data_IF_526094869296
#
_entry.id   IF_526094869296
#
_cell.length_a   1.000
_cell.length_b   1.000
_cell.length_c   1.000
_cell.angle_alpha   90.00
_cell.angle_beta   90.00
_cell.angle_gamma   90.00
#
_symmetry.space_group_name_H-M   'P 1'
#
loop_
_entity.id
_entity.type
_entity.pdbx_description
1 polymer ?
#
# COMPACT_ATOMS: atom_id res chain seq x y z
N UNK A 1 -5.90 22.80 17.54
CA UNK A 1 -7.39 22.32 16.91
C UNK A 1 -8.36 22.92 17.37
N UNK A 2 -9.30 23.05 16.27
CA UNK A 2 -10.45 23.45 16.56
C UNK A 2 -11.43 22.15 16.72
N UNK A 3 -12.21 22.28 17.22
CA UNK A 3 -13.92 21.19 17.22
C UNK A 3 -14.47 21.18 16.08
N UNK A 4 -15.09 20.40 15.16
CA UNK A 4 -15.87 20.89 14.02
C UNK A 4 -17.59 20.61 14.39
N UNK A 5 -18.06 20.40 15.62
CA UNK A 5 -18.99 19.81 15.92
C UNK A 5 -19.78 20.72 16.50
N UNK A 6 -21.24 21.48 16.12
CA UNK A 6 -22.17 22.42 16.51
C UNK A 6 -23.03 21.27 17.22
N UNK A 7 -23.15 20.25 17.50
CA UNK A 7 -23.59 19.15 18.38
C UNK A 7 -22.81 18.25 18.74
N UNK A 8 -23.25 17.59 20.33
CA UNK A 8 -21.98 16.51 20.85
C UNK A 8 -21.90 15.22 20.00
N UNK A 9 -21.12 14.98 19.31
CA UNK A 9 -20.94 14.12 18.83
C UNK A 9 -20.18 12.72 19.51
N UNK A 10 -20.11 11.81 18.85
CA UNK A 10 -19.36 10.72 19.76
C UNK A 10 -18.06 10.19 19.89
N UNK A 11 -17.60 10.99 18.42
CA UNK A 11 -16.65 11.06 18.21
C UNK A 11 -15.44 12.45 18.44
N UNK A 12 -15.34 13.18 19.17
CA UNK A 12 -14.45 14.74 18.81
C UNK A 12 -13.49 14.44 17.52
N UNK A 13 -14.23 15.44 16.47
CA UNK A 13 -14.09 15.71 14.97
C UNK A 13 -13.11 16.83 15.12
N UNK A 14 -11.68 17.36 15.11
CA UNK A 14 -10.32 18.31 14.89
C UNK A 14 -9.96 18.35 13.57
N UNK A 15 -9.69 19.89 13.69
CA UNK A 15 -8.78 20.11 12.64
C UNK A 15 -7.31 21.45 12.72
N UNK A 16 -6.82 21.42 11.98
CA UNK A 16 -5.67 22.71 12.07
C UNK A 16 -6.35 24.01 12.07
N UNK A 17 -6.38 24.87 12.41
CA UNK A 17 -6.50 26.19 12.42
C UNK A 17 -5.34 26.67 12.55
N UNK A 18 -5.17 28.60 11.93
CA UNK A 18 -4.26 29.24 12.54
C UNK A 18 -4.74 30.23 13.86
N UNK A 19 -4.07 30.00 15.05
CA UNK A 19 -4.78 30.12 15.93
C UNK A 19 -3.74 31.78 16.81
N UNK A 20 -4.35 32.60 16.88
CA UNK A 20 -3.70 34.01 17.20
C UNK A 20 -3.90 33.98 19.07
N UNK A 21 -2.67 33.48 19.75
CA UNK A 21 -2.81 33.82 21.30
C UNK A 21 -3.60 35.23 21.26
N UNK A 22 -4.33 35.06 22.12
CA UNK A 22 -5.43 36.03 22.37
C UNK A 22 -4.97 36.60 24.03
N UNK A 23 -3.84 37.65 23.51
CA UNK A 23 -3.62 38.66 25.00
C UNK A 23 -5.05 39.39 25.14
N UNK A 24 -5.40 38.83 26.37
CA UNK A 24 -7.01 39.53 26.89
C UNK A 24 -6.22 40.36 28.20
N UNK A 25 -5.93 41.63 28.33
CA UNK A 25 -5.66 42.76 28.90
C UNK A 25 -5.70 42.05 30.33
N UNK A 26 -4.70 41.46 30.96
CA UNK A 26 -4.81 41.44 32.60
C UNK A 26 -5.16 39.70 32.77
N UNK A 27 -5.25 38.70 31.78
CA UNK A 27 -5.13 37.55 31.97
C UNK A 27 -4.00 36.66 31.34
N UNK A 28 -3.92 35.70 31.57
CA UNK A 28 -2.41 34.41 31.43
C UNK A 28 -2.65 33.82 29.43
N UNK A 29 -1.78 34.17 28.63
CA UNK A 29 -2.47 33.89 27.44
C UNK A 29 -3.26 32.36 27.52
N UNK A 30 -4.33 32.46 26.98
CA UNK A 30 -5.10 30.73 26.71
C UNK A 30 -4.91 30.04 25.35
N UNK A 31 -4.96 28.88 25.03
CA UNK A 31 -5.25 28.74 23.75
C UNK A 31 -6.60 28.15 23.23
N UNK A 32 -6.49 28.61 22.31
CA UNK A 32 -8.02 27.85 21.59
C UNK A 32 -8.35 26.78 21.62
N UNK A 33 -7.05 25.60 21.37
CA UNK A 33 -6.89 24.39 21.44
C UNK A 33 -8.25 23.77 22.14
N UNK A 34 -8.98 23.00 21.20
CA UNK A 34 -10.09 22.37 21.79
C UNK A 34 -9.42 20.84 22.29
N UNK A 35 -9.05 20.54 21.45
CA UNK A 35 -8.38 18.79 21.61
C UNK A 35 -8.01 18.45 23.04
N UNK A 36 -8.82 17.36 23.32
CA UNK A 36 -8.26 16.99 24.63
C UNK A 36 -7.85 15.56 24.84
N UNK A 37 -5.97 15.77 25.18
CA UNK A 37 -5.35 14.55 25.49
C UNK A 37 -5.78 13.85 26.25
N UNK A 38 -5.75 12.45 26.23
CA UNK A 38 -6.19 11.94 27.44
C UNK A 38 -4.94 11.03 28.19
N UNK A 39 -4.95 10.41 29.48
CA UNK A 39 -3.47 9.05 29.57
C UNK A 39 -3.95 8.11 28.88
N UNK A 40 -4.60 7.64 28.47
CA UNK A 40 -5.30 6.05 27.76
C UNK A 40 -4.03 5.76 26.72
N UNK A 41 -3.24 4.39 26.42
CA UNK A 41 -3.16 4.01 25.77
C UNK A 41 -3.85 4.64 24.42
N UNK A 42 -3.08 4.68 23.35
CA UNK A 42 -3.44 5.69 22.11
C UNK A 42 -2.74 4.34 20.50
N UNK A 43 -3.79 4.55 20.00
CA UNK A 43 -2.82 4.18 17.91
C UNK A 43 -3.94 5.18 17.62
N UNK A 44 -2.34 5.99 16.64
CA UNK A 44 -3.28 6.44 14.91
C UNK A 44 -2.95 5.20 13.90
N UNK A 45 -4.39 5.34 13.59
CA UNK A 45 -4.54 4.78 12.64
C UNK A 45 -4.67 6.02 10.96
N UNK A 46 -3.39 5.91 10.07
CA UNK A 46 -3.40 6.87 8.96
C UNK A 46 -4.45 6.04 7.67
N UNK A 47 -5.20 6.95 7.07
CA UNK A 47 -6.39 6.46 6.22
C UNK A 47 -5.67 7.06 4.71
N UNK A 48 -6.60 6.79 3.71
CA UNK A 48 -6.03 6.66 2.90
C UNK A 48 -5.68 8.09 1.81
N UNK A 49 -6.53 9.15 2.63
CA UNK A 49 -6.70 10.15 1.67
C UNK A 49 -7.83 10.19 1.19
N UNK A 50 -7.70 11.22 -0.63
CA UNK A 50 -8.55 11.16 -1.40
C UNK A 50 -8.47 9.97 -2.15
N UNK A 51 -9.75 9.53 -2.65
CA UNK A 51 -9.69 8.56 -3.41
C UNK A 51 -9.08 8.93 -4.84
N UNK A 52 -8.02 7.85 -5.38
CA UNK A 52 -7.40 8.07 -7.16
C UNK A 52 -7.66 6.88 -7.42
N UNK A 53 -7.43 6.80 -9.06
CA UNK A 53 -7.18 5.18 -9.65
C UNK A 53 -5.84 4.62 -9.03
N UNK A 54 -6.38 3.14 -8.56
CA UNK A 54 -5.10 2.38 -8.00
C UNK A 54 -5.58 2.41 -6.18
N UNK A 55 -6.36 3.42 -5.82
CA UNK A 55 -6.50 3.71 -4.15
C UNK A 55 -8.01 4.07 -4.03
N UNK A 56 -8.82 3.49 -4.25
CA UNK A 56 -9.79 3.84 -3.58
C UNK A 56 -10.58 3.11 -2.05
N UNK A 57 -12.23 2.72 -2.29
CA UNK A 57 -12.89 2.85 -0.97
C UNK A 57 -12.16 1.37 -0.31
N UNK A 58 -11.46 0.37 -0.46
CA UNK A 58 -11.12 -0.84 -0.23
C UNK A 58 -10.23 -0.76 1.10
N UNK A 59 -9.55 0.08 0.63
CA UNK A 59 -8.32 1.08 1.67
C UNK A 59 -8.82 1.53 2.90
N UNK A 60 -10.16 2.41 2.36
CA UNK A 60 -10.93 3.23 4.16
C UNK A 60 -11.89 1.91 4.75
N UNK A 61 -11.93 0.88 4.06
CA UNK A 61 -12.80 -0.44 4.92
C UNK A 61 -11.92 -1.14 5.84
N UNK A 62 -10.13 -1.23 5.34
CA UNK A 62 -9.39 -1.91 6.22
C UNK A 62 -9.03 -1.12 7.40
N UNK A 63 -9.44 0.42 7.09
CA UNK A 63 -8.59 1.95 8.01
C UNK A 63 -9.58 1.59 9.19
N UNK A 64 -11.31 1.32 8.96
CA UNK A 64 -12.17 1.45 9.75
C UNK A 64 -12.24 0.16 10.70
N UNK A 65 -11.81 -1.05 10.23
CA UNK A 65 -11.83 -2.48 10.70
C UNK A 65 -10.38 -2.36 11.65
N UNK A 66 -9.43 -1.30 11.23
CA UNK A 66 -8.06 -1.67 11.60
C UNK A 66 -8.42 -0.65 13.37
N UNK A 67 -8.95 0.19 12.97
CA UNK A 67 -9.51 1.02 14.34
C UNK A 67 -10.52 0.20 15.08
N UNK A 68 -11.59 -0.34 14.83
CA UNK A 68 -11.95 -1.58 15.24
C UNK A 68 -11.52 -2.49 16.66
N UNK A 69 -10.58 -3.14 15.74
CA UNK A 69 -9.76 -3.97 15.90
C UNK A 69 -9.13 -3.59 17.34
N UNK A 70 -8.11 -2.14 17.33
CA UNK A 70 -7.50 -1.68 17.96
C UNK A 70 -8.17 -1.15 19.38
N UNK A 71 -9.69 -0.80 19.59
CA UNK A 71 -10.66 -0.39 20.17
C UNK A 71 -11.01 -1.79 21.63
N UNK A 72 -11.01 -2.81 20.51
CA UNK A 72 -11.28 -3.77 20.76
C UNK A 72 -9.91 -4.57 21.63
N UNK A 73 -8.85 -4.28 21.39
CA UNK A 73 -8.01 -4.49 22.18
C UNK A 73 -7.33 -3.63 23.54
N UNK A 74 -8.40 -2.37 23.75
CA UNK A 74 -8.45 -1.37 24.91
C UNK A 74 -7.68 -0.26 24.50
N UNK A 75 -7.02 -0.02 23.26
CA UNK A 75 -6.77 1.55 22.82
C UNK A 75 -7.37 2.55 22.65
N UNK A 76 -7.20 3.74 22.64
CA UNK A 76 -8.41 4.80 22.68
C UNK A 76 -7.38 5.15 21.38
N UNK A 77 -8.78 4.81 20.33
CA UNK A 77 -7.88 5.06 18.31
C UNK A 77 -8.21 6.66 18.06
N UNK A 78 -7.34 7.07 17.32
CA UNK A 78 -7.46 7.89 16.59
C UNK A 78 -7.25 7.86 15.20
N UNK A 79 -7.81 8.04 14.41
CA UNK A 79 -8.04 8.54 13.00
C UNK A 79 -7.28 9.57 12.44
N UNK A 80 -6.95 9.48 11.50
CA UNK A 80 -6.09 10.82 10.72
C UNK A 80 -6.44 10.28 8.84
N UNK A 81 -7.40 11.23 8.90
CA UNK A 81 -8.00 11.01 7.20
C UNK A 81 -8.56 12.59 7.02
N UNK A 82 -8.82 12.71 5.60
CA UNK A 82 -8.95 14.08 5.07
C UNK A 82 -10.67 13.89 3.65
N UNK A 83 -11.08 12.46 3.80
CA UNK A 83 -11.63 12.36 2.97
C UNK A 83 -13.22 12.25 3.36
N UNK A 84 -13.86 13.15 3.43
CA UNK A 84 -15.43 13.34 3.91
C UNK A 84 -16.26 12.26 3.51
N UNK A 85 -16.12 11.60 2.37
CA UNK A 85 -16.80 10.26 1.65
C UNK A 85 -15.99 8.85 2.13
N UNK A 86 -15.15 8.96 2.93
CA UNK A 86 -15.48 7.37 3.64
C UNK A 86 -15.98 7.27 4.99
N UNK A 87 -16.02 6.04 5.45
CA UNK A 87 -16.55 5.83 6.51
C UNK A 87 -15.66 5.77 7.71
N UNK A 88 -14.35 5.85 7.57
CA UNK A 88 -13.36 6.00 8.49
C UNK A 88 -13.40 7.37 8.95
N UNK A 89 -14.34 8.57 8.34
CA UNK A 89 -14.17 9.70 8.77
C UNK A 89 -15.63 9.78 9.39
N UNK A 90 -16.29 8.67 9.37
CA UNK A 90 -17.67 8.69 10.11
C UNK A 90 -17.49 9.45 11.85
N UNK A 91 -18.58 9.76 12.35
CA UNK A 91 -18.42 10.56 14.06
C UNK A 91 -18.60 9.66 14.71
N UNK A 92 -18.96 8.09 14.20
CA UNK A 92 -18.47 6.98 15.56
C UNK A 92 -17.96 5.42 15.29
N UNK A 93 -17.05 5.87 14.26
CA UNK A 93 -15.77 5.31 14.31
C UNK A 93 -14.51 4.86 14.85
N UNK A 94 -13.63 5.88 15.49
CA UNK A 94 -12.82 6.34 16.13
C UNK A 94 -12.73 6.83 17.83
N UNK A 95 -12.41 7.01 18.28
CA UNK A 95 -12.47 7.82 19.62
C UNK A 95 -12.07 9.32 19.55
N UNK A 96 -10.93 9.19 18.23
CA UNK A 96 -11.10 10.43 18.13
C UNK A 96 -10.72 10.61 16.49
N UNK A 97 -11.03 11.99 15.83
CA UNK A 97 -10.75 11.81 14.37
C UNK A 97 -10.24 13.26 14.14
N UNK A 98 -8.52 13.37 13.59
CA UNK A 98 -7.83 14.55 12.98
C UNK A 98 -8.38 14.48 11.10
N UNK A 99 -9.26 15.23 11.06
CA UNK A 99 -9.64 15.90 10.11
C UNK A 99 -8.56 16.61 9.25
N UNK A 100 -7.77 16.14 9.25
CA UNK A 100 -5.99 16.37 8.26
C UNK A 100 -6.09 16.03 7.14
N UNK A 101 -4.92 16.36 6.15
CA UNK A 101 -4.18 16.02 5.19
C UNK A 101 -2.97 15.01 5.60
N UNK A 102 -3.12 13.72 4.93
CA UNK A 102 -1.79 12.63 5.27
C UNK A 102 -1.11 13.29 4.67
N UNK A 103 -0.49 13.96 5.34
CA UNK A 103 0.94 14.64 4.83
C UNK A 103 1.87 14.60 6.49
N UNK A 104 3.02 14.48 5.80
CA UNK A 104 4.31 14.66 7.06
C UNK A 104 4.24 15.69 8.55
N UNK A 105 3.64 16.88 7.67
CA UNK A 105 3.58 18.09 8.70
C UNK A 105 2.38 17.84 9.23
N UNK A 106 0.93 17.95 9.15
CA UNK A 106 0.00 17.92 9.67
C UNK A 106 0.29 16.48 10.94
N UNK A 107 0.38 15.23 10.24
CA UNK A 107 0.63 14.06 11.08
C UNK A 107 1.87 13.94 12.19
N UNK A 108 2.67 14.61 11.99
CA UNK A 108 4.09 14.51 13.07
C UNK A 108 3.30 15.43 14.00
N UNK A 109 2.94 16.73 13.86
CA UNK A 109 2.43 17.57 15.03
C UNK A 109 0.98 16.85 16.04
N UNK A 110 0.20 15.91 15.03
CA UNK A 110 -0.63 15.61 16.06
C UNK A 110 -0.22 14.13 16.52
N UNK A 111 0.78 13.67 16.23
CA UNK A 111 1.81 12.94 16.43
C UNK A 111 2.51 13.10 18.39
N UNK A 112 2.99 14.47 17.66
CA UNK A 112 3.86 15.02 18.85
C UNK A 112 2.60 15.53 20.53
N UNK A 113 1.21 16.23 19.85
CA UNK A 113 0.12 16.33 20.67
C UNK A 113 0.20 15.06 21.46
N UNK A 114 -0.86 13.87 20.58
CA UNK A 114 -1.07 13.12 21.29
C UNK A 114 -0.18 11.50 22.07
N UNK A 115 0.68 11.56 20.70
CA UNK A 115 1.58 10.62 21.46
C UNK A 115 1.10 9.46 21.80
N UNK A 116 1.52 8.66 20.72
CA UNK A 116 0.26 7.12 20.81
C UNK A 116 1.59 6.36 20.87
N UNK A 117 1.10 5.16 21.61
CA UNK A 117 2.23 3.92 21.41
C UNK A 117 2.57 3.30 20.17
N UNK A 118 2.02 4.20 18.80
CA UNK A 118 2.28 3.73 17.68
C UNK A 118 1.39 3.92 16.55
N UNK A 119 1.68 3.54 15.32
CA UNK A 119 1.05 4.54 14.00
C UNK A 119 1.20 3.06 13.37
N UNK A 120 -0.25 2.76 12.83
CA UNK A 120 -1.20 2.09 11.76
C UNK A 120 -0.72 2.20 10.33
N UNK A 121 0.19 2.04 9.30
CA UNK A 121 0.34 2.50 7.70
C UNK A 121 -0.07 2.03 6.92
N UNK A 122 -0.30 0.23 7.07
CA UNK A 122 -0.13 -0.88 6.29
C UNK A 122 -1.74 -0.82 5.53
N UNK A 123 -2.43 -0.18 6.38
CA UNK A 123 -3.97 0.22 6.05
C UNK A 123 -4.53 0.86 4.88
N UNK A 124 -4.29 2.22 4.75
CA UNK A 124 -4.13 3.54 4.61
C UNK A 124 -3.83 3.71 2.79
N UNK A 125 -2.99 2.19 2.45
CA UNK A 125 -2.61 2.25 1.22
C UNK A 125 -1.42 3.22 0.36
N UNK A 126 -0.95 3.65 -0.26
CA UNK A 126 -0.13 4.12 -0.55
C UNK A 126 0.15 5.82 -0.17
N UNK A 127 -0.63 6.36 0.22
CA UNK A 127 -0.90 7.43 0.84
C UNK A 127 0.04 7.36 2.04
N UNK A 128 -0.50 6.41 2.98
CA UNK A 128 -0.12 6.24 4.32
C UNK A 128 1.36 5.36 4.16
N UNK A 129 1.49 4.33 3.43
CA UNK A 129 3.06 3.97 3.45
C UNK A 129 3.94 4.58 2.69
N UNK A 130 4.18 6.33 2.20
CA UNK A 130 4.86 7.00 2.17
C UNK A 130 5.33 7.52 3.32
N UNK A 131 4.59 7.47 4.10
CA UNK A 131 5.17 8.13 5.95
C UNK A 131 6.08 7.43 6.47
N UNK A 132 5.85 5.95 6.10
CA UNK A 132 6.39 4.98 6.91
C UNK A 132 8.48 5.44 7.10
N UNK A 133 9.06 5.91 6.39
CA UNK A 133 10.46 6.58 6.32
C UNK A 133 10.53 7.30 7.34
N UNK A 134 9.83 8.42 7.16
CA UNK A 134 9.80 9.31 8.12
C UNK A 134 9.67 9.55 9.59
N UNK A 135 8.39 8.58 9.44
CA UNK A 135 7.81 8.03 10.94
C UNK A 135 9.12 7.23 11.83
N UNK A 136 9.77 6.35 10.99
CA UNK A 136 10.93 5.49 11.55
C UNK A 136 12.17 6.70 11.79
N UNK A 137 12.54 7.07 11.25
CA UNK A 137 13.72 8.16 10.95
C UNK A 137 13.65 9.39 11.98
N UNK A 138 11.82 9.70 12.75
CA UNK A 138 11.82 10.19 13.80
C UNK A 138 11.64 9.46 15.18
N UNK A 139 11.99 8.37 15.38
CA UNK A 139 11.66 7.50 16.15
C UNK A 139 9.90 7.01 16.71
N UNK A 140 9.21 7.38 15.54
CA UNK A 140 7.69 7.03 15.92
C UNK A 140 7.77 5.35 15.51
N UNK A 141 6.91 4.67 16.48
CA UNK A 141 7.00 3.61 16.32
C UNK A 141 5.83 2.87 15.30
N UNK A 142 6.00 2.37 14.40
CA UNK A 142 5.33 1.72 13.46
C UNK A 142 4.64 0.35 13.78
N UNK A 143 3.55 0.13 13.80
CA UNK A 143 2.75 -0.80 14.14
C UNK A 143 2.59 -1.94 13.30
N UNK A 144 2.87 -2.73 12.87
CA UNK A 144 2.76 -3.39 11.72
C UNK A 144 4.22 -4.13 11.06
N UNK A 145 3.89 -4.02 9.64
CA UNK A 145 5.42 -4.67 9.30
C UNK A 145 6.38 -3.12 8.96
N UNK A 146 7.83 -3.29 9.15
CA UNK A 146 8.84 -2.21 9.29
C UNK A 146 8.66 -1.30 8.36
N UNK A 147 9.10 0.02 8.34
CA UNK A 147 9.54 0.82 6.97
C UNK A 147 10.82 -0.27 6.57
N UNK A 148 11.79 -0.58 6.52
CA UNK A 148 12.85 -1.87 5.99
C UNK A 148 12.41 -2.56 5.29
N UNK A 149 11.14 -3.23 5.82
CA UNK A 149 10.66 -4.23 4.84
C UNK A 149 9.92 -4.33 3.72
N UNK A 150 8.77 -2.41 4.05
CA UNK A 150 7.90 -2.01 2.87
C UNK A 150 8.96 -1.73 1.54
N UNK A 151 9.94 -1.02 2.72
CA UNK A 151 11.35 -0.30 1.62
C UNK A 151 11.78 -1.92 0.45
N UNK A 152 12.01 -2.78 1.36
CA UNK A 152 12.78 -3.98 0.30
C UNK A 152 11.89 -4.48 -0.43
N UNK A 153 10.52 -4.42 -0.08
CA UNK A 153 9.54 -5.15 -0.71
C UNK A 153 9.11 -4.14 -2.17
N UNK A 154 9.11 -2.76 -2.58
CA UNK A 154 9.02 -1.92 -3.04
C UNK A 154 10.07 -1.72 -4.42
N UNK A 155 11.10 -2.32 -3.40
CA UNK A 155 12.18 -1.85 -4.41
C UNK A 155 12.91 -3.19 -5.04
N UNK A 156 12.62 -3.23 -6.57
CA UNK A 156 12.61 -4.22 -7.70
C UNK A 156 14.15 -4.89 -7.76
N UNK A 157 15.55 -3.96 -7.20
CA UNK A 157 16.45 -4.84 -7.38
C UNK A 157 16.50 -5.80 -6.10
N UNK A 158 16.23 -5.13 -5.22
CA UNK A 158 16.56 -5.62 -3.28
C UNK A 158 15.29 -6.91 -3.48
N UNK A 159 14.17 -6.89 -3.56
CA UNK A 159 12.99 -7.91 -3.75
C UNK A 159 13.66 -8.80 -4.68
N UNK A 160 14.25 -8.48 -5.97
CA UNK A 160 14.57 -9.64 -7.36
C UNK A 160 16.06 -10.68 -6.17
N UNK A 161 16.67 -9.67 -5.55
CA UNK A 161 17.73 -10.63 -4.98
C UNK A 161 17.00 -11.38 -3.65
N UNK A 162 16.27 -10.99 -3.02
CA UNK A 162 15.55 -11.84 -2.05
C UNK A 162 14.72 -13.27 -2.74
N UNK A 163 14.03 -12.64 -3.61
CA UNK A 163 13.58 -14.13 -4.65
C UNK A 163 14.36 -14.93 -5.32
N UNK A 164 15.65 -14.72 -5.85
CA UNK A 164 16.64 -15.00 -6.49
C UNK A 164 17.48 -16.47 -5.23
N UNK A 165 17.87 -15.60 -4.06
CA UNK A 165 18.74 -16.59 -2.65
C UNK A 165 17.86 -17.02 -2.61
N UNK A 166 16.03 -16.99 -2.74
CA UNK A 166 15.06 -18.29 -2.13
C UNK A 166 14.83 -19.43 -2.91
N UNK A 167 15.19 -19.03 -4.61
CA UNK A 167 15.12 -19.61 -5.14
C UNK A 167 13.68 -19.90 -5.76
N UNK A 168 12.54 -18.52 -5.81
CA UNK A 168 11.38 -17.69 -6.04
C UNK A 168 11.75 -17.13 -7.57
N UNK A 169 11.19 -18.17 -8.30
CA UNK A 169 11.08 -17.32 -9.60
C UNK A 169 10.24 -15.94 -10.06
N UNK A 170 10.77 -15.56 -10.81
CA UNK A 170 10.13 -13.80 -11.15
C UNK A 170 10.80 -14.18 -12.66
N UNK A 171 10.09 -13.02 -13.28
CA UNK A 171 9.81 -12.56 -15.15
C UNK A 171 11.34 -12.15 -15.03
N UNK A 172 12.26 -12.10 -15.79
CA UNK A 172 13.50 -11.77 -16.46
C UNK A 172 13.42 -10.04 -16.26
N UNK A 173 14.27 -9.06 -15.76
CA UNK A 173 13.91 -8.24 -15.98
C UNK A 173 15.12 -6.92 -16.14
N UNK A 174 14.72 -5.81 -16.74
CA UNK A 174 16.31 -4.92 -16.90
C UNK A 174 15.71 -3.52 -16.43
N UNK A 175 16.77 -2.32 -15.65
CA UNK A 175 16.56 -0.91 -15.70
C UNK A 175 17.28 -0.47 -17.11
N UNK A 176 16.67 0.73 -17.32
CA UNK A 176 16.95 1.85 -18.20
C UNK A 176 16.89 3.06 -18.13
N UNK A 177 18.21 4.36 -18.13
CA UNK A 177 17.88 5.29 -18.19
C UNK A 177 17.39 6.16 -19.28
N UNK A 178 17.78 5.70 -20.79
CA UNK A 178 17.68 5.78 -22.39
C UNK A 178 17.37 4.88 -22.80
N UNK A 179 16.84 5.30 -24.09
CA UNK A 179 16.72 4.58 -25.36
C UNK A 179 17.96 3.68 -25.73
N UNK A 180 19.21 4.16 -25.76
CA UNK A 180 20.40 3.06 -25.84
C UNK A 180 20.31 1.86 -25.12
N UNK A 181 20.06 1.89 -23.83
CA UNK A 181 20.12 1.40 -22.55
C UNK A 181 19.21 0.52 -23.06
N UNK A 182 17.96 0.61 -22.91
CA UNK A 182 16.57 -0.12 -23.35
C UNK A 182 16.55 -0.89 -24.38
N UNK A 183 17.44 -0.91 -25.81
CA UNK A 183 17.16 -1.17 -26.52
C UNK A 183 18.82 -2.39 -26.39
N UNK A 184 19.77 -2.05 -26.14
CA UNK A 184 20.69 -3.22 -25.33
C UNK A 184 20.46 -4.06 -24.17
N UNK A 185 19.51 -3.70 -22.87
CA UNK A 185 18.55 -5.20 -22.17
C UNK A 185 17.30 -5.51 -23.25
N UNK A 186 16.71 -5.43 -24.23
CA UNK A 186 16.17 -5.67 -24.92
C UNK A 186 16.94 -7.04 -25.85
N UNK A 187 18.00 -7.14 -26.08
CA UNK A 187 18.88 -8.75 -26.42
C UNK A 187 18.97 -9.47 -25.23
N UNK A 188 18.67 -9.30 -24.19
CA UNK A 188 18.80 -9.83 -23.09
C UNK A 188 17.26 -10.59 -22.71
N UNK A 189 16.61 -9.95 -22.98
CA UNK A 189 15.08 -10.22 -21.99
C UNK A 189 14.15 -11.29 -23.35
N UNK A 190 14.43 -11.10 -24.44
CA UNK A 190 13.57 -11.36 -25.49
C UNK A 190 12.27 -10.93 -25.61
N UNK A 191 11.38 -10.35 -26.59
CA UNK A 191 10.30 -10.21 -27.07
C UNK A 191 9.17 -11.24 -26.85
N UNK A 192 7.98 -10.99 -26.00
CA UNK A 192 7.65 -9.57 -25.77
C UNK A 192 8.10 -8.77 -24.83
N UNK A 193 8.11 -7.61 -24.70
CA UNK A 193 8.10 -7.02 -23.53
C UNK A 193 7.04 -5.90 -22.72
N UNK A 194 7.51 -5.90 -21.58
CA UNK A 194 6.39 -4.79 -20.68
C UNK A 194 7.48 -3.66 -20.16
N UNK A 195 7.01 -2.61 -20.84
CA UNK A 195 7.59 -1.09 -20.30
C UNK A 195 6.65 -0.71 -19.53
N UNK A 196 7.45 0.24 -18.24
CA UNK A 196 6.59 0.46 -17.74
C UNK A 196 7.93 1.81 -17.09
N UNK A 197 7.44 3.09 -16.63
CA UNK A 197 8.20 3.95 -15.50
C UNK A 197 8.35 3.76 -13.94
N UNK A 198 9.20 3.68 -13.63
CA UNK A 198 9.71 3.22 -11.91
C UNK A 198 8.39 3.58 -11.10
N UNK A 199 8.20 5.17 -11.29
CA UNK A 199 7.52 5.38 -10.50
C UNK A 199 6.11 5.94 -10.83
N UNK A 200 4.93 4.92 -11.54
CA UNK A 200 3.86 5.86 -11.70
C UNK A 200 2.95 4.49 -11.00
N UNK A 201 1.64 5.45 -10.36
CA UNK A 201 0.11 5.17 -10.12
C UNK A 201 -0.59 4.41 -11.15
N UNK A 202 -1.24 3.22 -11.10
CA UNK A 202 -2.48 2.24 -11.62
C UNK A 202 -1.72 2.34 -13.26
N UNK A 203 -0.69 1.86 -13.53
CA UNK A 203 -0.01 1.30 -14.74
C UNK A 203 -0.25 2.83 -15.77
N UNK A 204 0.10 3.77 -15.58
CA UNK A 204 0.52 4.53 -16.17
C UNK A 204 1.39 4.57 -17.42
N UNK A 205 1.21 4.85 -18.64
CA UNK A 205 2.46 4.49 -19.61
C UNK A 205 2.94 3.11 -19.53
N UNK A 206 2.66 1.92 -19.09
CA UNK A 206 2.96 0.61 -19.39
C UNK A 206 2.49 0.28 -20.18
N UNK A 207 3.00 -0.63 -21.54
CA UNK A 207 3.04 -0.76 -22.52
C UNK A 207 3.91 -1.80 -23.02
N UNK A 208 2.87 -3.26 -23.47
CA UNK A 208 3.91 -4.47 -23.69
C UNK A 208 4.38 -4.51 -25.79
N UNK A 209 5.14 -4.33 -25.57
CA UNK A 209 5.60 -4.06 -27.03
C UNK A 209 6.60 -5.15 -27.79
N UNK A 210 6.73 -5.92 -28.78
CA UNK A 210 6.83 -6.84 -29.27
C UNK A 210 7.92 -7.02 -30.54
N UNK A 211 8.75 -5.78 -30.62
CA UNK A 211 9.58 -5.93 -31.16
C UNK A 211 10.65 -4.58 -31.09
N UNK A 212 11.87 -4.44 -31.49
CA UNK A 212 12.54 -3.73 -31.10
C UNK A 212 12.34 -2.00 -31.78
N UNK A 213 11.17 -2.03 -32.62
CA UNK A 213 11.20 -0.70 -33.41
C UNK A 213 9.86 -0.13 -32.62
N UNK A 214 8.64 -1.06 -32.21
CA UNK A 214 8.16 -0.81 -30.91
C UNK A 214 8.63 0.15 -29.55
N UNK A 215 9.44 -0.56 -29.13
CA UNK A 215 10.35 -0.37 -27.98
C UNK A 215 10.91 1.41 -27.95
N UNK A 216 11.54 1.29 -29.32
CA UNK A 216 12.33 2.39 -28.92
C UNK A 216 11.83 3.27 -29.45
N UNK A 217 10.25 3.66 -30.32
CA UNK A 217 8.60 4.23 -30.37
C UNK A 217 8.76 5.23 -28.82
N UNK A 218 7.91 3.57 -28.22
CA UNK A 218 7.76 3.99 -26.86
C UNK A 218 8.31 4.21 -25.87
N UNK A 219 9.64 4.15 -25.64
CA UNK A 219 11.10 4.56 -24.82
C UNK A 219 11.42 6.29 -25.02
N UNK A 220 11.17 6.34 -26.21
CA UNK A 220 11.48 7.99 -26.08
C UNK A 220 10.37 8.29 -25.90
N UNK A 221 9.16 8.02 -26.70
CA UNK A 221 7.85 8.94 -26.20
C UNK A 221 7.47 8.79 -24.59
N UNK A 222 7.54 7.95 -23.48
CA UNK A 222 7.88 7.90 -22.24
C UNK A 222 8.65 8.99 -21.59
N UNK A 223 9.91 8.80 -22.42
CA UNK A 223 11.23 9.77 -21.92
C UNK A 223 10.80 10.98 -21.69
N UNK A 224 9.91 11.46 -22.69
CA UNK A 224 9.75 12.75 -23.46
C UNK A 224 8.51 13.89 -22.34
N UNK A 225 7.82 12.56 -21.93
CA UNK A 225 6.82 12.48 -21.12
C UNK A 225 7.08 13.10 -19.41
N UNK A 226 8.26 12.32 -19.13
CA UNK A 226 8.30 12.04 -18.11
C UNK A 226 9.91 11.83 -17.58
N UNK A 227 10.76 13.01 -17.54
CA UNK A 227 12.16 13.39 -18.20
C UNK A 227 12.46 12.74 -16.22
N UNK A 228 13.67 11.82 -16.71
CA UNK A 228 14.67 11.58 -15.46
C UNK A 228 13.79 10.28 -14.58
N UNK A 229 12.69 9.71 -15.03
CA UNK A 229 12.38 8.34 -14.66
C UNK A 229 13.27 7.38 -15.14
N UNK A 230 13.55 6.28 -14.97
CA UNK A 230 14.26 5.25 -14.55
C UNK A 230 12.79 4.27 -15.29
N UNK A 231 13.03 3.90 -16.70
CA UNK A 231 12.30 2.99 -16.90
C UNK A 231 12.67 1.65 -16.60
N UNK A 232 11.76 0.64 -15.95
CA UNK A 232 11.43 -1.33 -16.11
C UNK A 232 11.27 -1.62 -17.30
N UNK A 233 11.94 -2.68 -17.93
CA UNK A 233 11.83 -3.30 -18.41
C UNK A 233 11.81 -5.18 -18.19
N UNK A 234 10.14 -5.36 -18.44
CA UNK A 234 10.14 -7.01 -17.90
C UNK A 234 9.78 -8.05 -18.80
N UNK A 235 10.57 -9.27 -18.67
CA UNK A 235 10.18 -9.88 -19.97
C UNK A 235 8.72 -10.45 -19.89
N UNK A 236 7.77 -9.63 -20.63
CA UNK A 236 6.64 -10.26 -20.66
C UNK A 236 6.21 -12.02 -20.89
N UNK A 237 5.81 -12.42 -19.60
CA UNK A 237 5.11 -13.67 -19.98
C UNK A 237 3.63 -14.11 -20.90
N UNK A 238 3.88 -13.89 -21.85
CA UNK A 238 2.11 -13.85 -22.33
C UNK A 238 1.66 -15.34 -22.62
N UNK A 239 0.68 -14.93 -22.39
CA UNK A 239 -0.47 -16.39 -22.00
C UNK A 239 -0.54 -16.65 -20.60
N UNK A 240 0.28 -16.06 -19.52
CA UNK A 240 0.01 -16.12 -18.43
C UNK A 240 -1.12 -16.28 -17.60
N UNK A 241 -2.02 -16.49 -16.61
CA UNK A 241 -2.80 -16.44 -15.83
C UNK A 241 -2.39 -15.58 -14.84
N UNK A 242 -3.04 -14.59 -14.58
CA UNK A 242 -2.70 -14.05 -13.29
C UNK A 242 -3.62 -14.33 -12.17
N UNK A 243 -2.56 -14.32 -11.18
CA UNK A 243 -3.47 -14.80 -9.17
C UNK A 243 -3.14 -14.01 -8.66
N UNK A 244 -3.43 -13.89 -7.19
CA UNK A 244 -3.44 -13.05 -6.43
C UNK A 244 -3.77 -14.11 -4.97
N UNK A 245 -2.14 -13.63 -3.96
CA UNK A 245 -2.95 -14.27 -2.60
C UNK A 245 -2.63 -13.26 -1.43
N UNK A 246 -3.66 -13.41 -0.80
CA UNK A 246 -3.75 -12.18 0.76
C UNK A 246 -3.06 -13.34 2.12
N UNK A 247 -2.50 -12.79 2.29
CA UNK A 247 -2.15 -13.47 3.88
C UNK A 247 -2.01 -12.23 4.98
N UNK A 248 -1.88 -13.00 6.15
CA UNK A 248 -2.22 -12.38 7.24
C UNK A 248 -0.72 -12.87 8.42
N UNK A 249 0.32 -12.17 8.97
CA UNK A 249 1.29 -12.88 9.21
C UNK A 249 1.26 -11.67 11.25
N UNK A 250 1.83 -12.58 11.32
CA UNK A 250 2.33 -12.09 12.85
C UNK A 250 3.70 -11.84 13.22
N UNK A 251 4.47 -11.89 12.15
CA UNK A 251 5.90 -12.07 12.63
C UNK A 251 6.65 -13.07 12.19
N UNK A 252 5.93 -14.41 12.94
CA UNK A 252 6.25 -15.93 13.15
C UNK A 252 5.38 -16.98 12.22
N UNK A 253 4.15 -16.43 12.34
CA UNK A 253 3.24 -17.75 11.31
C UNK A 253 2.53 -16.66 10.55
N UNK A 254 2.06 -17.51 8.76
CA UNK A 254 1.59 -17.01 7.69
C UNK A 254 0.11 -17.76 7.68
N UNK A 255 -0.74 -16.82 7.65
CA UNK A 255 -1.84 -17.44 7.39
C UNK A 255 -2.13 -16.94 6.07
N UNK A 256 -2.67 -17.99 4.79
CA UNK A 256 -3.24 -17.12 4.17
C UNK A 256 -4.75 -17.34 3.66
N UNK A 257 -5.48 -16.28 3.72
CA UNK A 257 -6.71 -15.73 3.67
C UNK A 257 -7.68 -16.09 2.33
N UNK A 258 -6.85 -15.95 1.33
CA UNK A 258 -7.36 -16.42 -0.06
C UNK A 258 -6.46 -16.37 -1.62
N UNK A 259 -7.08 -17.51 -2.03
CA UNK A 259 -6.30 -16.86 -3.44
C UNK A 259 -7.37 -16.70 -4.54
N UNK A 260 -7.06 -15.47 -4.98
CA UNK A 260 -8.08 -15.36 -6.58
C UNK A 260 -7.30 -15.55 -7.65
N UNK A 261 -8.23 -15.79 -8.92
CA UNK A 261 -7.39 -15.69 -10.17
C UNK A 261 -8.15 -15.01 -10.79
N UNK A 262 -7.25 -14.28 -11.61
CA UNK A 262 -7.93 -13.31 -12.32
C UNK A 262 -8.35 -13.75 -13.50
N UNK A 263 -9.26 -12.67 -14.52
CA UNK A 263 -10.00 -13.64 -15.79
C UNK A 263 -9.75 -12.87 -17.09
N UNK A 264 -8.99 -11.57 -16.63
CA UNK A 264 -8.19 -10.76 -17.97
C UNK A 264 -6.80 -10.94 -17.67
N UNK A 265 -6.13 -11.09 -18.93
CA UNK A 265 -4.62 -11.46 -19.35
C UNK A 265 -3.93 -10.55 -18.57
N UNK A 266 -3.18 -11.82 -17.99
CA UNK A 266 -1.98 -11.18 -17.27
C UNK A 266 -1.30 -9.76 -17.56
N UNK A 267 -1.05 -8.37 -16.54
CA UNK A 267 -0.57 -7.57 -17.48
C UNK A 267 -1.88 -6.10 -17.06
N UNK A 268 -3.05 -7.04 -17.34
CA UNK A 268 -4.18 -5.79 -16.67
C UNK A 268 -4.21 -5.46 -15.57
N UNK A 269 -4.10 -4.16 -14.95
CA UNK A 269 -4.00 -4.14 -13.92
C UNK A 269 -5.10 -4.64 -12.96
N UNK A 270 -4.99 -5.07 -11.87
CA UNK A 270 -5.61 -5.62 -11.12
C UNK A 270 -6.82 -5.08 -10.24
N UNK A 271 -7.03 -3.30 -10.74
CA UNK A 271 -7.95 -3.08 -10.61
C UNK A 271 -8.73 -2.91 -11.55
N UNK A 272 -8.71 -3.18 -12.91
CA UNK A 272 -9.27 -3.39 -13.71
C UNK A 272 -9.73 -4.59 -14.61
N UNK A 273 -9.24 -5.51 -13.93
CA UNK A 273 -9.36 -6.90 -13.87
C UNK A 273 -10.67 -7.71 -12.99
N UNK A 274 -11.51 -8.26 -13.59
CA UNK A 274 -12.15 -9.43 -12.84
C UNK A 274 -11.50 -10.71 -12.04
N UNK A 275 -11.80 -10.87 -11.03
CA UNK A 275 -11.34 -12.21 -10.31
C UNK A 275 -12.32 -13.07 -9.92
N UNK A 276 -11.96 -14.55 -9.95
CA UNK A 276 -12.48 -15.54 -8.85
C UNK A 276 -12.03 -15.60 -8.22
N UNK A 277 -13.32 -16.14 -6.75
CA UNK A 277 -13.05 -17.35 -5.29
C UNK A 277 -13.44 -18.36 -4.89
N UNK A 278 -13.60 -19.22 -5.32
CA UNK A 278 -12.53 -19.82 -5.16
C UNK A 278 -11.69 -19.68 -6.73
N UNK A 279 -10.01 -20.19 -7.20
CA UNK A 279 -9.56 -20.26 -8.62
C UNK A 279 -10.53 -21.26 -8.97
N UNK A 280 -10.54 -21.26 -10.27
CA UNK A 280 -11.26 -21.69 -11.19
C UNK A 280 -9.97 -22.89 -12.28
N UNK A 281 -9.59 -22.15 -12.95
CA UNK A 281 -8.43 -22.85 -13.90
C UNK A 281 -6.84 -23.46 -13.44
N UNK A 282 -6.60 -22.61 -11.95
CA UNK A 282 -5.35 -23.61 -11.74
C UNK A 282 -5.66 -24.29 -10.91
N UNK A 283 -4.45 -25.52 -11.22
CA UNK A 283 -4.86 -27.02 -10.39
C UNK A 283 -4.05 -26.93 -9.18
N UNK A 284 -3.95 -28.01 -8.49
CA UNK A 284 -3.91 -28.36 -6.98
C UNK A 284 -2.22 -28.01 -6.68
N UNK A 285 -1.53 -28.46 -7.83
CA UNK A 285 -0.02 -28.12 -7.58
C UNK A 285 0.44 -26.79 -7.73
N UNK A 286 0.17 -26.00 -8.99
CA UNK A 286 0.01 -24.54 -9.01
C UNK A 286 -0.66 -23.55 -7.51
N UNK A 287 -1.09 -24.49 -6.82
CA UNK A 287 -1.81 -23.43 -5.28
C UNK A 287 -1.02 -23.94 -4.65
N UNK A 288 -0.68 -24.77 -4.47
CA UNK A 288 0.65 -25.43 -3.69
C UNK A 288 2.02 -24.49 -3.53
N UNK A 289 2.21 -24.12 -5.06
CA UNK A 289 3.75 -23.69 -5.19
C UNK A 289 3.30 -21.92 -4.43
N UNK A 290 2.16 -21.33 -5.09
CA UNK A 290 1.49 -20.11 -5.02
C UNK A 290 1.48 -20.24 -3.33
N UNK A 291 1.07 -20.88 -2.24
CA UNK A 291 0.95 -21.15 -0.98
C UNK A 291 2.35 -21.11 -0.19
N UNK A 292 3.56 -21.59 -0.87
CA UNK A 292 4.53 -22.44 -0.12
C UNK A 292 5.43 -20.69 -0.81
N UNK A 293 5.22 -19.84 -2.00
CA UNK A 293 5.70 -18.80 -1.84
C UNK A 293 5.80 -17.86 -1.20
N UNK A 294 4.58 -17.57 -0.92
CA UNK A 294 3.23 -16.93 0.04
C UNK A 294 4.39 -16.32 0.78
N UNK A 295 4.22 -17.95 2.00
CA UNK A 295 4.72 -17.93 3.08
C UNK A 295 5.87 -17.99 3.15
N UNK A 296 6.77 -18.62 2.17
CA UNK A 296 8.78 -18.14 2.07
C UNK A 296 8.86 -16.81 1.89
N UNK A 297 7.98 -15.34 1.28
CA UNK A 297 8.11 -14.02 1.10
C UNK A 297 7.78 -14.05 2.48
N UNK A 298 6.30 -13.80 3.14
CA UNK A 298 6.07 -13.57 4.44
C UNK A 298 7.00 -13.26 5.41
N UNK A 299 7.71 -14.76 5.47
CA UNK A 299 8.51 -14.72 6.52
C UNK A 299 10.20 -14.36 6.17
N UNK A 300 10.94 -13.81 5.30
CA UNK A 300 12.10 -13.17 4.72
C UNK A 300 10.77 -11.88 4.51
N UNK A 301 10.10 -11.19 4.65
CA UNK A 301 9.94 -9.65 4.77
C UNK A 301 10.02 -9.55 6.02
N UNK A 302 9.34 -10.34 7.25
CA UNK A 302 9.55 -10.38 8.16
C UNK A 302 7.79 -9.74 8.71
N UNK A 303 6.84 -9.81 7.40
CA UNK A 303 5.56 -9.24 7.51
C UNK A 303 4.94 -9.80 8.92
N UNK A 304 4.79 -8.48 9.49
CA UNK A 304 2.99 -8.27 10.52
C UNK A 304 2.14 -7.51 10.11
N UNK A 305 0.95 -8.22 10.33
CA UNK A 305 -0.24 -7.68 9.78
C UNK A 305 -0.40 -8.28 7.62
N UNK A 306 -0.96 -7.65 7.17
CA UNK A 306 -1.93 -7.91 5.65
C UNK A 306 -0.44 -8.04 4.23
N UNK A 307 -0.61 -9.23 4.00
CA UNK A 307 0.29 -8.93 2.46
C UNK A 307 -0.25 -9.35 1.60
N UNK A 308 -0.38 -9.11 0.83
CA UNK A 308 -0.84 -9.36 -0.93
C UNK A 308 0.56 -9.33 -1.56
N UNK A 309 0.18 -10.56 -2.49
CA UNK A 309 1.55 -11.08 -3.83
C UNK A 309 1.06 -11.20 -4.92
N UNK A 310 1.15 -10.96 -5.89
CA UNK A 310 0.93 -11.25 -7.51
C UNK A 310 1.96 -12.21 -8.13
N UNK A 311 0.88 -12.79 -8.53
CA UNK A 311 1.95 -13.68 -9.31
C UNK A 311 1.28 -14.46 -10.93
N UNK A 312 1.98 -14.68 -11.58
CA UNK A 312 1.99 -14.70 -13.14
C UNK A 312 2.26 -16.75 -13.58
N UNK A 313 1.04 -17.35 -13.49
CA UNK A 313 1.21 -18.95 -13.69
C UNK A 313 0.88 -19.03 -14.90
N UNK A 314 2.27 -19.63 -15.72
CA UNK A 314 2.73 -20.35 -17.47
C UNK A 314 3.62 -21.40 -16.88
N UNK A 315 2.80 -22.20 -17.91
CA UNK A 315 3.04 -23.91 -18.04
C UNK A 315 3.40 -24.64 -16.27
N UNK A 316 2.36 -24.27 -15.34
CA UNK A 316 2.42 -24.87 -14.16
C UNK A 316 3.53 -24.20 -13.75
N UNK A 317 4.45 -23.30 -13.77
CA UNK A 317 5.16 -22.46 -12.96
C UNK A 317 5.04 -21.12 -12.53
N UNK A 318 4.99 -21.04 -11.29
CA UNK A 318 4.43 -19.89 -10.80
C UNK A 318 5.63 -18.56 -10.78
N UNK A 319 5.64 -17.14 -11.02
CA UNK A 319 6.12 -16.16 -10.85
C UNK A 319 5.58 -15.44 -10.48
N UNK A 320 6.80 -14.87 -9.40
CA UNK A 320 6.39 -13.44 -8.59
C UNK A 320 6.39 -12.33 -9.92
N UNK A 321 5.29 -11.47 -9.60
CA UNK A 321 5.08 -10.21 -10.24
C UNK A 321 5.98 -9.46 -9.59
N UNK A 322 4.54 -8.76 -8.27
CA UNK A 322 4.91 -8.01 -6.92
C UNK A 322 4.60 -8.72 -5.59
N UNK A 323 5.52 -7.92 -4.46
CA UNK A 323 4.77 -8.05 -2.98
C UNK A 323 4.37 -6.79 -2.28
N UNK A 324 3.39 -6.64 -2.04
CA UNK A 324 2.80 -5.72 -1.28
C UNK A 324 2.58 -6.02 -0.03
N UNK A 325 3.35 -5.90 1.49
CA UNK A 325 3.41 -6.08 2.79
C UNK A 325 2.16 -5.08 3.08
N UNK A 326 1.27 -4.33 3.00
CA UNK A 326 -0.18 -4.06 3.17
C UNK A 326 -1.73 -4.44 3.09
N UNK A 327 -2.70 -3.77 3.18
CA UNK A 327 -3.97 -4.14 2.64
C UNK A 327 -3.96 -4.33 1.28
N UNK A 328 -4.31 -4.93 0.66
CA UNK A 328 -5.11 -4.76 -0.66
C UNK A 328 -6.23 -4.54 -0.91
N UNK A 329 -6.88 -4.88 -1.99
CA UNK A 329 -8.15 -4.39 -2.66
C UNK A 329 -9.41 -5.59 -2.63
N UNK A 330 -8.58 -7.00 -2.41
CA UNK A 330 -8.72 -7.82 -2.70
C UNK A 330 -9.32 -8.74 -1.14
N UNK A 331 -8.56 -7.90 0.02
CA UNK A 331 -9.03 -8.47 0.93
C UNK A 331 -10.76 -8.07 1.81
N UNK A 332 -11.17 -6.56 1.36
CA UNK A 332 -12.36 -6.38 1.78
C UNK A 332 -13.32 -6.94 1.08
N UNK A 333 -13.16 -8.08 -0.27
CA UNK A 333 -13.81 -9.05 -0.75
C UNK A 333 -13.79 -10.37 0.13
N UNK A 334 -12.92 -10.90 -0.22
CA UNK A 334 -12.25 -12.06 0.66
C UNK A 334 -13.19 -11.97 2.15
N UNK A 335 -12.80 -10.69 3.01
CA UNK A 335 -13.27 -10.76 4.23
C UNK A 335 -15.07 -10.72 4.11
N UNK A 336 -15.60 -10.27 3.28
CA UNK A 336 -17.01 -10.26 2.97
C UNK A 336 -17.90 -11.65 2.54
N UNK A 337 -17.07 -12.50 1.37
CA UNK A 337 -17.02 -13.73 0.81
C UNK A 337 -16.98 -15.08 1.79
N UNK A 338 -16.23 -15.40 2.47
CA UNK A 338 -15.61 -16.31 3.30
C UNK A 338 -15.95 -15.87 5.02
#
# INVERSE_FOLDING_TARGET
>A
MTGAAEFAAKTPYYYSTFEDKMQLKDQEPYSDNESVVTDRKKIVVLGSGPNRIGQGIEFDYCCVHGVLAAAECGYETIMINCNPETVSTDFDVADKLYFEPVFWEHIYDIIQHEKPEGVIVQLGGQTALKLAEKLERYGIKIIGTSFKALDLAEDRGSFSTLLKENNIPYPDFGVAENAEEALALSDELDFPILVRPSYVLGGQGMKIVINKEELETHVVDLLRKIPGNKLLLDHYLDGAIEAEADAICDGEDVYIIGIMEHIEPCGIHSGDSNATLPVFNLGEYVLQQIKDHTIKIAKELKTVGLINIQFAVKNDKVFIIEANPRASRTVPFIAKAY
#
